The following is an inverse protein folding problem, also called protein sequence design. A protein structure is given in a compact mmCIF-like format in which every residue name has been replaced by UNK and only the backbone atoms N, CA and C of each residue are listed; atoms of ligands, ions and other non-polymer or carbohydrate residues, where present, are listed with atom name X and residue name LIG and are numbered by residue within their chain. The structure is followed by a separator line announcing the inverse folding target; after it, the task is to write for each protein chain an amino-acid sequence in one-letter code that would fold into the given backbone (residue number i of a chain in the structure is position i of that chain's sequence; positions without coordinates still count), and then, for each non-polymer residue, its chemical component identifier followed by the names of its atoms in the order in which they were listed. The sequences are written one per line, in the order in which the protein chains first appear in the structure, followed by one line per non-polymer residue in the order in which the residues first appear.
data_IF_333617810173
#
_entry.id   IF_333617810173
#
_cell.length_a   1.000
_cell.length_b   1.000
_cell.length_c   1.000
_cell.angle_alpha   90.00
_cell.angle_beta   90.00
_cell.angle_gamma   90.00
#
_symmetry.space_group_name_H-M   'P 1'
#
loop_
_entity.id
_entity.type
_entity.pdbx_description
1 polymer ?
#
# COMPACT_ATOMS: atom_id res chain seq x y z
N UNK A 1 -12.29 -10.79 7.47
CA UNK A 1 -11.67 -10.75 5.99
C UNK A 1 -9.93 -10.44 6.10
N UNK A 2 -9.34 -9.71 6.90
CA UNK A 2 -7.75 -9.60 6.95
C UNK A 2 -7.02 -11.00 7.27
N UNK A 3 -7.73 -11.30 8.84
CA UNK A 3 -7.40 -12.96 8.81
C UNK A 3 -7.26 -14.02 8.12
N UNK A 4 -8.54 -14.07 7.19
CA UNK A 4 -8.58 -14.92 6.40
C UNK A 4 -7.53 -15.08 5.56
N UNK A 5 -7.38 -13.71 4.88
CA UNK A 5 -6.27 -13.63 3.85
C UNK A 5 -4.93 -14.36 4.40
N UNK A 6 -4.89 -14.09 5.59
CA UNK A 6 -3.45 -14.30 6.46
C UNK A 6 -3.61 -16.08 6.43
N UNK A 7 -4.54 -16.39 6.89
CA UNK A 7 -4.40 -18.28 6.65
C UNK A 7 -4.25 -18.09 5.51
N UNK A 8 -5.16 -17.70 4.11
CA UNK A 8 -4.69 -18.31 3.30
C UNK A 8 -2.92 -18.55 2.80
N UNK A 9 -2.36 -17.57 3.16
CA UNK A 9 -0.92 -17.31 3.31
C UNK A 9 -0.17 -18.61 3.96
N UNK A 10 -0.70 -18.80 5.23
CA UNK A 10 0.04 -19.94 5.80
C UNK A 10 -0.36 -21.46 5.68
N UNK A 11 -1.07 -21.65 4.53
CA UNK A 11 -1.87 -22.59 3.93
C UNK A 11 -0.55 -23.22 2.56
N UNK A 12 0.57 -22.42 2.65
CA UNK A 12 1.44 -22.48 1.61
C UNK A 12 0.52 -21.95 0.06
N UNK A 13 -0.18 -21.69 -0.07
CA UNK A 13 -1.36 -21.23 -0.79
C UNK A 13 -0.73 -19.24 -1.35
N UNK A 14 0.60 -19.40 -1.29
CA UNK A 14 1.08 -18.22 -1.49
C UNK A 14 0.91 -17.34 -3.51
N UNK A 15 0.74 -18.02 -4.41
CA UNK A 15 0.26 -17.58 -5.54
C UNK A 15 -1.19 -17.03 -5.40
N UNK A 16 -2.46 -17.52 -4.37
CA UNK A 16 -3.73 -17.24 -3.97
C UNK A 16 -3.43 -16.11 -3.24
N UNK A 17 -2.93 -16.01 -2.34
CA UNK A 17 -2.44 -14.93 -1.68
C UNK A 17 -2.21 -13.50 -2.46
N UNK A 18 -1.18 -13.24 -3.35
CA UNK A 18 -0.56 -12.81 -3.76
C UNK A 18 -1.65 -12.16 -5.11
N UNK A 19 -2.52 -13.25 -5.69
CA UNK A 19 -3.53 -13.11 -7.04
C UNK A 19 -4.82 -11.61 -6.49
N UNK A 20 -4.95 -12.27 -4.84
CA UNK A 20 -5.70 -11.38 -4.08
C UNK A 20 -5.24 -10.16 -3.76
N UNK A 21 -4.18 -9.61 -3.00
CA UNK A 21 -3.43 -8.57 -3.04
C UNK A 21 -3.33 -7.57 -4.38
N UNK A 22 -3.05 -8.51 -5.27
CA UNK A 22 -3.24 -7.77 -6.70
C UNK A 22 -4.55 -7.00 -7.33
N UNK A 23 -5.54 -8.10 -7.03
CA UNK A 23 -6.69 -7.91 -6.97
C UNK A 23 -7.13 -6.49 -6.04
N UNK A 24 -7.10 -6.48 -5.02
CA UNK A 24 -6.99 -5.26 -4.18
C UNK A 24 -6.32 -4.10 -5.06
N UNK A 25 -5.16 -4.12 -5.58
CA UNK A 25 -4.83 -3.15 -6.17
C UNK A 25 -5.49 -2.50 -7.01
N UNK A 26 -6.10 -3.79 -7.93
CA UNK A 26 -6.65 -2.91 -9.19
C UNK A 26 -7.82 -2.12 -8.70
N UNK A 27 -8.79 -2.65 -7.69
CA UNK A 27 -9.68 -2.02 -6.82
C UNK A 27 -9.64 -1.08 -6.53
N UNK A 28 -8.33 -0.90 -5.84
CA UNK A 28 -7.49 1.01 -5.16
C UNK A 28 -7.40 1.63 -6.21
N UNK A 29 -6.95 1.23 -7.48
CA UNK A 29 -6.38 2.06 -8.53
C UNK A 29 -7.61 2.12 -8.82
N UNK A 30 -8.25 1.84 -9.90
CA UNK A 30 -9.80 1.80 -10.23
C UNK A 30 -10.43 2.69 -9.52
N UNK A 31 -10.84 2.91 -8.41
CA UNK A 31 -11.85 3.38 -7.28
C UNK A 31 -11.39 4.96 -7.21
N UNK A 32 -9.68 4.70 -7.13
CA UNK A 32 -9.02 6.13 -6.76
C UNK A 32 -8.88 7.10 -8.20
N UNK A 33 -8.34 6.80 -9.08
CA UNK A 33 -8.54 7.06 -10.25
C UNK A 33 -9.67 7.28 -11.18
N UNK A 34 -10.61 6.68 -10.95
CA UNK A 34 -11.95 7.02 -11.88
C UNK A 34 -12.78 8.53 -10.93
N UNK A 35 -12.39 9.04 -9.70
CA UNK A 35 -12.73 10.36 -9.39
C UNK A 35 -11.88 11.58 -10.35
N UNK A 36 -10.83 10.91 -11.01
CA UNK A 36 -9.87 12.22 -11.45
C UNK A 36 -10.85 12.13 -13.16
N UNK A 37 -11.40 11.61 -13.24
CA UNK A 37 -12.17 11.54 -14.81
C UNK A 37 -13.37 12.42 -14.63
N UNK A 38 -14.00 12.05 -13.31
CA UNK A 38 -15.07 12.97 -13.07
C UNK A 38 -14.84 14.61 -13.22
N UNK A 39 -13.86 14.68 -12.31
CA UNK A 39 -13.03 16.03 -12.00
C UNK A 39 -11.86 15.98 -12.58
N UNK A 40 -11.61 16.68 -13.22
CA UNK A 40 -10.10 17.03 -14.00
C UNK A 40 -9.85 18.16 -13.25
N UNK A 41 -7.89 18.11 -13.25
CA UNK A 41 -7.70 19.02 -12.65
C UNK A 41 -7.09 20.36 -13.51
N UNK A 42 -7.39 21.37 -13.18
CA UNK A 42 -7.08 22.38 -14.17
C UNK A 42 -5.31 22.32 -14.51
N UNK A 43 -4.45 22.04 -15.73
CA UNK A 43 -3.18 21.67 -16.36
C UNK A 43 -2.97 22.66 -15.43
N UNK A 44 -2.93 23.81 -15.52
CA UNK A 44 -2.55 25.27 -15.08
C UNK A 44 -1.66 24.97 -13.70
N UNK A 45 -3.46 24.50 -12.89
CA UNK A 45 -3.02 24.35 -11.47
C UNK A 45 -1.95 22.74 -11.29
N UNK A 46 -1.62 22.24 -11.95
CA UNK A 46 -0.87 20.92 -11.69
C UNK A 46 0.11 21.87 -12.35
N UNK A 47 0.72 22.39 -13.18
CA UNK A 47 2.51 22.85 -13.12
C UNK A 47 2.12 23.75 -12.54
N UNK A 48 1.36 24.63 -11.86
CA UNK A 48 1.99 25.17 -10.84
C UNK A 48 2.43 24.70 -9.61
N UNK A 49 1.20 23.02 -9.80
CA UNK A 49 2.14 22.62 -8.14
C UNK A 49 3.39 21.94 -8.04
N UNK A 50 3.74 21.48 -9.13
CA UNK A 50 5.22 20.93 -9.36
C UNK A 50 6.16 21.93 -8.56
N UNK A 51 6.06 23.04 -8.46
CA UNK A 51 7.21 24.09 -7.64
C UNK A 51 7.14 24.17 -6.09
N UNK A 52 7.75 23.37 -5.47
CA UNK A 52 7.33 23.08 -3.92
C UNK A 52 7.53 24.92 -3.72
N UNK A 53 6.30 24.97 -2.73
CA UNK A 53 5.83 26.21 -1.84
C UNK A 53 6.23 26.18 -0.66
N UNK A 54 7.37 26.14 0.47
CA UNK A 54 6.12 25.89 1.74
C UNK A 54 5.70 27.20 1.90
N UNK A 55 5.07 27.48 2.92
CA UNK A 55 3.69 28.68 3.58
C UNK A 55 3.97 28.15 4.81
N UNK A 56 5.33 28.39 5.63
CA UNK A 56 5.06 28.28 7.25
C UNK A 56 5.53 26.71 7.97
N UNK A 57 6.08 26.81 9.36
CA UNK A 57 6.17 25.34 9.79
C UNK A 57 4.81 24.73 9.16
N UNK A 58 3.77 24.52 9.29
CA UNK A 58 2.65 23.73 9.24
C UNK A 58 2.52 22.93 7.47
N UNK A 59 3.32 23.27 6.21
CA UNK A 59 3.39 23.01 5.19
C UNK A 59 4.73 21.87 5.25
N UNK A 60 5.47 22.87 6.18
CA UNK A 60 6.76 21.44 6.17
C UNK A 60 6.16 20.25 7.20
N UNK A 61 5.63 20.51 8.16
CA UNK A 61 5.31 19.28 8.68
C UNK A 61 4.21 18.21 8.09
N UNK A 62 3.27 18.73 7.24
CA UNK A 62 2.54 18.17 6.20
C UNK A 62 3.22 17.30 5.04
N UNK A 63 4.17 18.13 4.79
CA UNK A 63 4.97 17.40 3.56
C UNK A 63 6.20 16.22 3.91
N UNK A 64 6.01 16.42 5.37
CA UNK A 64 7.26 15.54 6.48
C UNK A 64 6.31 14.10 6.56
N UNK A 65 5.00 14.36 6.82
CA UNK A 65 4.09 13.20 7.49
C UNK A 65 3.47 12.62 5.65
N UNK A 66 3.47 13.00 4.74
CA UNK A 66 3.32 12.98 3.63
C UNK A 66 4.27 11.86 3.32
N UNK A 67 5.48 12.34 3.50
CA UNK A 67 7.12 11.58 3.23
C UNK A 67 7.12 10.30 3.94
N UNK A 68 6.46 10.43 5.11
CA UNK A 68 6.56 9.73 6.20
C UNK A 68 5.35 8.43 6.17
N UNK A 69 4.40 8.47 5.49
CA UNK A 69 3.37 8.01 5.30
C UNK A 69 3.70 6.86 3.63
N UNK A 70 4.28 7.40 3.16
CA UNK A 70 4.55 6.62 1.78
C UNK A 70 6.09 6.12 2.05
N UNK A 71 6.50 6.14 2.86
CA UNK A 71 8.24 5.23 3.17
C UNK A 71 8.26 3.91 3.67
N UNK A 72 7.73 2.87 3.32
CA UNK A 72 7.60 1.46 4.23
C UNK A 72 8.89 0.61 4.01
N UNK A 73 9.76 0.85 4.97
CA UNK A 73 11.54 0.21 4.83
C UNK A 73 11.06 -0.91 5.17
N UNK A 74 9.75 -1.74 5.61
CA UNK A 74 9.51 -3.31 5.54
C UNK A 74 9.08 -3.58 4.43
N UNK A 75 8.61 -2.66 3.68
CA UNK A 75 8.06 -3.66 2.10
C UNK A 75 9.50 -3.80 1.47
N UNK A 76 10.89 -2.94 1.63
CA UNK A 76 11.62 -3.59 1.00
C UNK A 76 12.44 -4.98 1.58
N UNK A 77 12.09 -5.61 2.93
CA UNK A 77 12.28 -6.75 3.27
C UNK A 77 11.17 -7.86 2.90
N UNK A 78 10.21 -7.24 2.44
CA UNK A 78 9.44 -8.37 2.22
C UNK A 78 9.84 -8.80 1.02
N UNK A 79 9.87 -7.47 -0.42
CA UNK A 79 10.28 -8.09 -1.76
C UNK A 79 11.75 -8.16 -1.68
N UNK A 80 12.63 -8.36 -1.06
CA UNK A 80 13.72 -9.43 -0.44
C UNK A 80 13.28 -10.83 -0.71
N UNK A 81 12.55 -10.95 0.19
CA UNK A 81 12.25 -12.25 0.89
C UNK A 81 11.80 -13.06 -0.58
N UNK A 82 10.24 -12.02 -0.68
CA UNK A 82 9.84 -12.72 -1.92
C UNK A 82 10.42 -13.18 -3.27
N UNK A 83 11.43 -12.39 -3.73
CA UNK A 83 12.46 -12.26 -4.49
C UNK A 83 13.46 -14.11 -4.59
N UNK A 84 13.79 -13.93 -3.11
CA UNK A 84 14.51 -15.10 -2.81
C UNK A 84 13.36 -16.54 -3.07
N UNK A 85 12.25 -16.61 -2.24
CA UNK A 85 11.50 -17.33 -2.71
C UNK A 85 11.24 -18.38 -3.76
N UNK A 86 10.82 -16.86 -4.72
CA UNK A 86 10.24 -17.00 -6.32
C UNK A 86 11.33 -17.53 -6.95
N UNK A 87 12.84 -17.51 -6.35
CA UNK A 87 14.15 -18.16 -6.94
C UNK A 87 14.19 -19.58 -6.92
N UNK A 88 14.26 -19.85 -5.38
CA UNK A 88 13.93 -20.90 -4.95
C UNK A 88 13.20 -22.32 -5.22
N UNK A 89 12.19 -21.61 -5.97
CA UNK A 89 10.79 -22.31 -6.68
C UNK A 89 11.46 -22.99 -7.84
N UNK A 90 11.73 -21.57 -8.80
CA UNK A 90 12.26 -22.41 -10.31
C UNK A 90 13.29 -22.58 -10.36
N UNK A 91 14.67 -22.87 -9.53
CA UNK A 91 15.54 -23.39 -9.55
C UNK A 91 16.00 -24.41 -8.86
N UNK A 92 15.00 -25.07 -7.91
CA UNK A 92 14.98 -26.20 -7.14
C UNK A 92 16.20 -26.04 -6.46
N UNK A 93 16.68 -27.32 -5.74
CA UNK A 93 18.20 -27.32 -4.72
C UNK A 93 18.92 -26.83 -5.41
N UNK A 94 19.42 -25.32 -4.75
CA UNK A 94 20.93 -24.72 -5.12
C UNK A 94 21.91 -25.71 -5.14
N UNK A 95 22.55 -26.20 -6.25
CA UNK A 95 24.21 -26.67 -6.33
C UNK A 95 24.99 -25.52 -6.38
N UNK A 96 25.85 -25.37 -5.25
CA UNK A 96 27.13 -24.42 -5.09
C UNK A 96 27.63 -23.56 -6.32
N UNK A 97 26.87 -24.48 -7.65
CA UNK A 97 27.68 -24.16 -8.94
C UNK A 97 27.46 -23.57 -9.84
N UNK A 98 25.76 -22.90 -9.52
CA UNK A 98 25.01 -22.65 -10.35
C UNK A 98 24.95 -20.66 -9.71
N UNK A 99 25.38 -20.78 -8.84
CA UNK A 99 25.73 -19.29 -7.79
C UNK A 99 26.35 -18.14 -8.71
N UNK A 100 27.58 -18.97 -9.43
CA UNK A 100 28.78 -18.44 -9.98
C UNK A 100 28.65 -18.05 -11.47
N UNK A 101 27.57 -18.03 -11.84
CA UNK A 101 27.13 -17.51 -13.14
C UNK A 101 26.60 -16.07 -13.34
N UNK A 102 27.41 -14.99 -13.32
CA UNK A 102 27.22 -13.78 -13.25
C UNK A 102 26.21 -13.51 -14.56
N UNK A 103 25.88 -14.22 -15.75
CA UNK A 103 24.90 -14.46 -16.30
C UNK A 103 23.22 -14.04 -15.98
N UNK A 104 23.75 -15.47 -15.18
CA UNK A 104 22.21 -15.49 -14.16
C UNK A 104 21.94 -14.56 -13.07
N UNK A 105 22.63 -14.22 -12.47
CA UNK A 105 22.76 -12.66 -11.60
C UNK A 105 22.33 -11.39 -12.19
N UNK A 106 23.12 -11.06 -13.72
CA UNK A 106 22.38 -10.03 -14.52
C UNK A 106 20.91 -10.15 -14.81
N UNK A 107 20.50 -11.42 -15.35
CA UNK A 107 19.21 -11.74 -15.66
C UNK A 107 18.46 -11.24 -14.17
N UNK A 108 18.72 -11.72 -13.11
CA UNK A 108 17.64 -11.93 -12.24
C UNK A 108 17.59 -9.98 -11.92
N UNK A 109 19.23 -9.10 -11.38
CA UNK A 109 18.95 -8.06 -11.01
C UNK A 109 17.87 -7.31 -12.40
N UNK A 110 18.04 -7.53 -13.94
CA UNK A 110 17.00 -7.07 -14.63
C UNK A 110 15.76 -7.26 -14.56
N UNK A 111 15.35 -8.51 -14.16
CA UNK A 111 13.98 -8.60 -14.10
C UNK A 111 13.34 -7.80 -12.76
N UNK A 112 14.01 -7.98 -11.60
CA UNK A 112 13.87 -7.02 -10.11
C UNK A 112 13.60 -5.75 -10.58
N UNK A 113 14.17 -5.04 -11.09
CA UNK A 113 14.76 -3.78 -11.72
C UNK A 113 13.77 -3.25 -12.36
N UNK A 114 13.06 -4.30 -13.56
CA UNK A 114 12.06 -3.94 -14.33
C UNK A 114 10.72 -4.20 -13.29
N UNK A 115 10.40 -4.85 -12.43
CA UNK A 115 9.62 -5.24 -11.55
C UNK A 115 9.37 -3.60 -11.08
N UNK A 116 10.44 -3.34 -10.38
CA UNK A 116 10.18 -2.37 -9.20
C UNK A 116 10.41 -1.08 -9.86
N UNK A 117 10.42 -0.60 -11.26
CA UNK A 117 9.69 0.81 -11.89
C UNK A 117 8.72 0.32 -12.66
N UNK A 118 7.80 -0.53 -12.92
CA UNK A 118 6.69 -0.96 -12.98
C UNK A 118 5.92 -0.51 -11.48
N UNK A 119 6.49 -1.59 -10.68
CA UNK A 119 5.41 -0.99 -9.38
C UNK A 119 5.03 -0.24 -8.88
N UNK A 120 6.45 0.95 -9.14
CA UNK A 120 6.67 2.30 -8.11
C UNK A 120 6.10 3.37 -8.93
N UNK A 121 6.09 2.70 -10.34
CA UNK A 121 5.60 4.22 -11.40
C UNK A 121 4.17 3.81 -11.18
N UNK A 122 3.18 3.09 -11.40
CA UNK A 122 2.15 2.57 -11.15
C UNK A 122 1.71 2.95 -9.45
N UNK A 123 2.36 2.51 -8.43
CA UNK A 123 2.07 3.55 -7.34
C UNK A 123 2.38 5.00 -6.98
N UNK A 124 3.19 5.68 -7.85
CA UNK A 124 3.03 7.00 -7.41
C UNK A 124 2.66 7.89 -8.80
N UNK A 125 1.73 7.11 -9.68
CA UNK A 125 0.50 7.75 -10.39
C UNK A 125 -0.44 7.51 -9.44
N UNK A 126 -0.88 6.89 -9.00
CA UNK A 126 -2.44 6.88 -7.80
C UNK A 126 -1.94 7.44 -6.96
N UNK A 127 -0.87 7.77 -6.22
CA UNK A 127 -0.69 8.78 -5.18
C UNK A 127 -0.83 10.21 -5.82
N UNK A 128 -0.12 10.33 -6.84
CA UNK A 128 -0.50 11.25 -7.53
C UNK A 128 -1.54 11.56 -7.72
N UNK A 129 -2.57 10.82 -8.55
CA UNK A 129 -4.52 10.56 -8.72
C UNK A 129 -4.62 10.98 -7.10
N UNK A 130 -4.78 10.13 -6.27
CA UNK A 130 -5.14 10.52 -5.03
C UNK A 130 -5.01 12.02 -4.62
N UNK A 131 -3.52 12.80 -4.55
CA UNK A 131 -3.18 14.35 -4.19
C UNK A 131 -4.43 15.10 -5.41
N UNK A 132 -4.22 15.03 -6.24
CA UNK A 132 -5.32 15.39 -7.16
C UNK A 132 -6.36 15.61 -6.77
N UNK A 133 -7.20 14.25 -6.78
CA UNK A 133 -8.78 14.21 -6.63
C UNK A 133 -8.61 14.93 -5.37
N UNK A 134 -7.90 14.92 -3.79
CA UNK A 134 -7.85 15.34 -2.58
C UNK A 134 -7.69 17.17 -2.83
N UNK A 135 -7.24 17.71 -3.90
CA UNK A 135 -6.72 18.91 -4.27
C UNK A 135 -8.36 19.46 -5.17
N UNK A 136 -8.88 18.63 -5.99
CA UNK A 136 -10.07 18.78 -6.71
C UNK A 136 -11.42 18.66 -5.57
N UNK A 137 -11.97 18.13 -4.86
CA UNK A 137 -12.72 17.52 -4.15
C UNK A 137 -12.96 17.82 -2.49
N UNK A 138 -11.99 18.10 -1.77
CA UNK A 138 -11.56 18.52 -0.90
C UNK A 138 -10.90 19.74 -0.14
N UNK A 139 -10.59 20.48 -1.27
CA UNK A 139 -9.74 21.80 -0.81
C UNK A 139 -10.84 22.79 -0.37
N UNK A 140 -10.86 23.61 0.58
CA UNK A 140 -11.55 24.50 1.06
C UNK A 140 -12.61 23.85 2.08
N UNK A 141 -13.06 22.81 1.80
CA UNK A 141 -14.15 22.02 2.77
C UNK A 141 -14.06 21.23 3.80
N UNK A 142 -14.48 22.32 5.39
CA UNK A 142 -14.58 21.57 6.89
C UNK A 142 -14.77 20.38 6.51
N UNK A 143 -14.19 19.55 7.92
CA UNK A 143 -14.62 18.17 8.57
C UNK A 143 -13.80 17.50 7.43
N UNK A 144 -13.05 17.65 6.40
CA UNK A 144 -12.48 16.88 5.71
C UNK A 144 -11.29 15.43 6.71
N UNK A 145 -10.78 15.71 7.64
CA UNK A 145 -9.89 15.77 8.63
C UNK A 145 -10.26 14.03 9.21
N UNK A 146 -11.63 13.89 8.69
CA UNK A 146 -11.73 12.41 9.04
C UNK A 146 -12.04 11.69 7.89
N UNK A 147 -12.19 10.32 7.76
CA UNK A 147 -12.76 9.24 6.76
C UNK A 147 -14.25 9.97 5.78
N UNK A 148 -15.23 9.63 7.32
CA UNK A 148 -16.27 9.91 6.65
C UNK A 148 -16.28 11.56 6.37
N UNK A 149 -15.59 12.50 6.80
CA UNK A 149 -16.08 13.93 6.12
C UNK A 149 -15.42 13.97 4.89
N UNK A 150 -14.28 13.13 4.41
CA UNK A 150 -13.78 13.24 3.36
C UNK A 150 -14.43 12.51 2.58
N UNK A 151 -15.30 11.29 2.88
CA UNK A 151 -16.34 10.60 1.91
C UNK A 151 -17.31 11.30 1.29
N UNK A 152 -18.29 11.86 2.24
CA UNK A 152 -19.34 12.95 2.26
C UNK A 152 -18.64 14.18 1.52
N UNK A 153 -17.66 14.84 1.66
CA UNK A 153 -17.12 16.03 0.74
C UNK A 153 -17.06 15.05 -0.65
N UNK A 154 -16.32 13.93 -1.22
CA UNK A 154 -16.22 13.81 -2.47
C UNK A 154 -17.25 13.19 -2.98
N UNK A 155 -18.40 12.68 -1.73
CA UNK A 155 -19.81 12.22 -2.70
C UNK A 155 -20.58 13.64 -2.75
N UNK A 156 -20.44 14.57 -2.18
CA UNK A 156 -21.21 15.57 -2.63
C UNK A 156 -20.55 16.37 -3.52
N UNK A 157 -19.54 16.54 -3.67
CA UNK A 157 -18.47 17.14 -4.89
C UNK A 157 -18.78 16.51 -6.21
N UNK A 158 -18.84 15.28 -6.06
CA UNK A 158 -18.43 14.28 -7.48
C UNK A 158 -19.78 13.21 -7.92
N UNK A 159 -20.35 13.41 -6.80
CA UNK A 159 -22.04 12.63 -6.50
C UNK A 159 -21.65 11.08 -5.73
N UNK A 160 -22.58 10.73 -5.81
CA UNK A 160 -22.66 9.76 -4.60
C UNK A 160 -21.90 8.39 -5.16
N UNK A 161 -21.96 7.93 -6.71
CA UNK A 161 -21.19 6.60 -6.87
C UNK A 161 -19.49 6.97 -6.80
N UNK A 162 -19.06 8.32 -7.18
CA UNK A 162 -17.48 8.07 -6.93
C UNK A 162 -17.37 8.01 -5.15
N UNK A 163 -18.22 8.66 -4.64
CA UNK A 163 -18.13 8.54 -3.18
C UNK A 163 -18.16 6.97 -2.88
N UNK A 164 -18.90 6.22 -3.31
CA UNK A 164 -18.68 4.45 -2.88
C UNK A 164 -17.89 3.70 -3.29
N UNK A 165 -17.04 4.45 -4.77
CA UNK A 165 -16.10 3.83 -5.24
C UNK A 165 -15.07 3.84 -4.16
N UNK A 166 -14.99 5.72 -3.74
CA UNK A 166 -13.52 5.44 -3.16
C UNK A 166 -13.72 4.97 -1.96
N UNK A 167 -14.88 4.87 -0.98
CA UNK A 167 -15.18 4.06 0.20
C UNK A 167 -15.00 2.25 -0.41
N UNK A 168 -15.01 1.91 -1.46
CA UNK A 168 -14.29 0.56 -1.86
C UNK A 168 -13.24 0.57 -1.80
N UNK A 169 -12.47 1.71 -2.88
CA UNK A 169 -10.99 1.73 -2.85
C UNK A 169 -10.27 1.63 -1.35
N UNK A 170 -10.77 2.56 -0.33
CA UNK A 170 -10.00 3.07 0.76
C UNK A 170 -10.46 1.58 1.56
N UNK A 171 -11.27 0.27 1.71
CA UNK A 171 -11.25 -0.88 2.21
C UNK A 171 -10.89 -1.85 1.47
N UNK A 172 -10.38 -1.84 0.39
CA UNK A 172 -9.89 -2.32 -0.16
C UNK A 172 -8.14 -2.55 0.33
N UNK A 173 -7.86 -0.71 0.44
CA UNK A 173 -6.45 -0.58 0.73
C UNK A 173 -6.25 -1.07 2.25
N UNK A 174 -7.12 -0.76 3.04
CA UNK A 174 -7.14 -1.86 4.37
C UNK A 174 -6.89 -2.47 4.48
N UNK A 175 -7.61 -3.26 3.47
CA UNK A 175 -7.47 -5.17 3.60
C UNK A 175 -5.90 -5.36 3.09
N UNK A 176 -5.58 -4.71 2.21
CA UNK A 176 -4.16 -5.34 1.40
C UNK A 176 -3.30 -4.48 2.33
N UNK A 177 -3.00 -3.24 2.85
CA UNK A 177 -2.33 -2.82 3.81
C UNK A 177 -1.76 -3.40 5.06
N UNK A 178 -3.16 -4.26 5.86
CA UNK A 178 -2.95 -4.68 7.23
C UNK A 178 -1.97 -6.17 6.65
N UNK A 179 -2.72 -6.53 5.38
CA UNK A 179 -2.09 -8.03 5.10
C UNK A 179 -0.54 -8.30 4.75
N UNK A 180 -0.51 -7.17 4.31
CA UNK A 180 1.20 -7.04 3.65
C UNK A 180 1.76 -6.94 4.48
N UNK A 181 1.34 -5.71 5.98
CA UNK A 181 2.50 -5.20 6.80
C UNK A 181 2.51 -6.39 7.75
N UNK A 182 1.59 -7.57 8.30
CA UNK A 182 1.68 -8.34 8.89
C UNK A 182 2.28 -9.57 8.43
N UNK A 183 2.59 -9.54 6.80
CA UNK A 183 3.34 -10.73 6.29
C UNK A 183 4.54 -10.06 6.46
N UNK A 184 4.91 -8.84 6.50
CA UNK A 184 6.61 -8.23 6.24
C UNK A 184 7.38 -8.24 7.53
N UNK A 185 5.98 -7.98 8.53
CA UNK A 185 6.57 -8.18 10.04
C UNK A 185 6.86 -9.78 10.25
N UNK A 186 6.17 -10.82 9.71
CA UNK A 186 6.54 -12.24 9.52
C UNK A 186 8.03 -12.67 9.30
N UNK A 187 8.58 -11.78 7.90
CA UNK A 187 9.51 -12.07 7.33
C UNK A 187 10.96 -11.63 8.11
N UNK A 188 10.65 -10.07 9.31
CA UNK A 188 11.32 -9.63 9.45
C UNK A 188 11.60 -10.27 11.13
N UNK A 189 10.86 -11.06 11.71
CA UNK A 189 10.97 -11.61 13.00
C UNK A 189 11.71 -12.73 12.73
N UNK A 190 11.50 -13.51 11.42
CA UNK A 190 11.85 -14.73 11.31
C UNK A 190 13.18 -14.48 10.91
N UNK A 191 13.62 -14.00 10.06
CA UNK A 191 14.89 -13.36 9.22
C UNK A 191 16.01 -12.42 10.43
N UNK A 192 15.57 -11.81 11.34
CA UNK A 192 16.21 -10.73 12.10
C UNK A 192 16.01 -11.36 13.32
N UNK A 193 15.12 -11.49 14.21
CA UNK A 193 15.22 -11.89 15.89
C UNK A 193 15.33 -13.47 15.66
N UNK A 194 15.17 -14.71 14.71
CA UNK A 194 15.34 -16.07 14.45
C UNK A 194 13.60 -16.22 15.44
N UNK A 195 12.51 -15.63 15.24
CA UNK A 195 11.42 -16.10 15.99
C UNK A 195 10.28 -16.46 15.45
N UNK A 196 9.73 -17.79 15.56
CA UNK A 196 8.86 -17.92 14.25
C UNK A 196 7.73 -18.18 15.62
N UNK A 197 6.94 -17.52 15.35
CA UNK A 197 5.45 -16.76 16.15
C UNK A 197 4.27 -16.97 14.60
N UNK A 198 3.69 -18.06 14.65
CA UNK A 198 2.34 -18.23 13.79
C UNK A 198 1.48 -17.15 14.02
N UNK A 199 1.21 -16.96 12.65
CA UNK A 199 0.71 -15.56 12.56
C UNK A 199 -0.52 -15.06 12.72
N UNK A 200 -1.68 -16.48 13.07
CA UNK A 200 -2.76 -16.16 13.93
C UNK A 200 -2.73 -15.52 15.07
N UNK A 201 -1.34 -16.21 16.51
CA UNK A 201 -0.91 -15.42 17.44
C UNK A 201 -0.87 -14.09 17.61
N UNK A 202 0.17 -13.64 16.42
CA UNK A 202 0.62 -12.33 16.10
C UNK A 202 -0.21 -11.03 15.72
N UNK A 203 -0.83 -11.59 15.16
CA UNK A 203 -2.44 -10.82 14.67
C UNK A 203 -3.42 -10.43 16.00
N UNK A 204 -3.47 -11.75 16.82
CA UNK A 204 -4.56 -11.62 17.97
C UNK A 204 -3.72 -10.74 18.97
N UNK A 205 -2.36 -10.60 19.45
CA UNK A 205 -1.76 -9.83 19.76
C UNK A 205 -2.28 -7.95 19.00
N UNK A 206 -1.86 -7.92 18.30
CA UNK A 206 -1.73 -6.65 17.26
C UNK A 206 -3.67 -6.17 17.63
N UNK A 207 -4.37 -7.05 17.27
CA UNK A 207 -5.65 -7.11 17.06
C UNK A 207 -6.63 -6.58 18.50
N UNK A 208 -6.01 -6.88 19.49
CA UNK A 208 -6.47 -6.94 21.09
C UNK A 208 -6.54 -5.68 21.53
N UNK A 209 -5.34 -4.90 21.44
CA UNK A 209 -5.04 -3.51 21.68
C UNK A 209 -5.97 -2.61 21.11
N UNK A 210 -5.82 -2.89 19.67
CA UNK A 210 -6.89 -1.60 18.66
C UNK A 210 -8.18 -1.93 18.91
N UNK A 211 -8.93 -3.15 19.44
CA UNK A 211 -10.09 -3.04 19.62
C UNK A 211 -10.48 -2.34 20.66
N UNK A 212 -9.42 -2.56 21.80
CA UNK A 212 -9.88 -1.69 23.00
C UNK A 212 -9.79 -0.59 22.88
N UNK A 213 -8.89 -0.09 21.91
CA UNK A 213 -8.56 1.55 21.44
C UNK A 213 -10.02 1.84 21.25
N UNK A 214 -10.49 1.28 19.72
CA UNK A 214 -11.62 1.55 19.16
C UNK A 214 -12.93 1.60 20.14
N UNK A 215 -13.14 0.15 20.91
CA UNK A 215 -14.12 0.23 21.89
C UNK A 215 -14.51 1.00 23.03
N UNK A 216 -13.19 1.48 23.59
CA UNK A 216 -12.68 3.12 24.24
C UNK A 216 -13.44 4.04 23.53
N UNK A 217 -13.86 4.49 22.35
CA UNK A 217 -14.20 5.85 21.72
C UNK A 217 -13.51 6.21 20.99
N UNK A 218 -12.02 5.99 21.26
CA UNK A 218 -10.87 6.61 20.73
C UNK A 218 -11.30 6.83 19.02
N UNK A 219 -11.78 7.89 18.56
CA UNK A 219 -11.77 8.27 16.82
C UNK A 219 -10.43 7.74 16.35
N UNK A 220 -10.42 6.80 15.06
CA UNK A 220 -8.94 6.52 14.42
C UNK A 220 -8.40 7.88 13.20
#
# INVERSE_FOLDING_TARGET
VSMALLVVQGEGKQRQFETIIVGLLIVITLGFLAGLFVAPPSPSGMLGGLLPRFQGTDSVLVAASMLGATVMPHAVYLHSSLVNDHEADELGPYTADSRHSTGHLSRLLRATRIDIYWALSIAGLVNIGLLLLAAAALAGQSGTDTIEGAHAAISSTLGPLVGTVFAVGLLASGLASTSVGAYAGSEIMDGLLHIRVPILVRRLISLIPALIILGAGAEP
#
